data_IF_455032585512
#
_entry.id   IF_455032585512
#
_cell.length_a   1.000
_cell.length_b   1.000
_cell.length_c   1.000
_cell.angle_alpha   90.00
_cell.angle_beta   90.00
_cell.angle_gamma   90.00
#
_symmetry.space_group_name_H-M   'P 1'
#
loop_
_entity.id
_entity.type
_entity.pdbx_description
1 polymer ?
#
# COMPACT_ATOMS: atom_id res chain seq x y z
N UNK A 1 16.46 4.73 -17.15
CA UNK A 1 15.10 3.82 -16.71
C UNK A 1 14.30 4.44 -17.90
N UNK A 2 13.63 3.42 -18.57
CA UNK A 2 12.33 3.34 -19.55
C UNK A 2 10.99 2.77 -18.42
N UNK A 3 9.84 4.02 -18.31
CA UNK A 3 8.67 3.56 -17.92
C UNK A 3 7.77 3.50 -19.37
N UNK A 4 6.73 2.45 -18.61
CA UNK A 4 5.90 1.92 -19.39
C UNK A 4 4.49 1.79 -18.62
N UNK A 5 3.51 2.74 -18.78
CA UNK A 5 2.19 2.50 -17.94
C UNK A 5 1.58 1.31 -17.64
N UNK A 6 1.60 0.49 -16.50
CA UNK A 6 0.69 -0.53 -16.71
C UNK A 6 -0.69 -0.35 -15.89
N UNK A 7 -1.30 0.78 -15.04
CA UNK A 7 -2.06 0.66 -14.74
C UNK A 7 -1.87 2.07 -13.99
N UNK A 8 -3.18 2.80 -14.69
CA UNK A 8 -3.44 4.38 -14.49
C UNK A 8 -5.14 4.43 -13.86
N UNK A 9 -5.29 5.34 -12.79
CA UNK A 9 -6.49 5.79 -12.09
C UNK A 9 -6.28 6.54 -11.42
N UNK A 10 -7.48 7.76 -11.96
CA UNK A 10 -7.80 9.24 -10.87
C UNK A 10 -8.11 8.96 -9.90
N UNK A 11 -8.81 8.18 -9.55
CA UNK A 11 -10.07 7.49 -8.68
C UNK A 11 -10.47 9.03 -8.09
N UNK A 12 -11.19 9.28 -9.19
CA UNK A 12 -11.90 10.67 -9.42
C UNK A 12 -13.23 9.88 -10.09
N UNK A 13 -13.62 9.26 -10.19
CA UNK A 13 -15.07 8.90 -10.94
C UNK A 13 -15.72 7.75 -10.30
N UNK A 14 -16.76 7.34 -9.94
CA UNK A 14 -17.44 6.42 -9.64
C UNK A 14 -16.84 4.84 -10.13
N UNK A 15 -16.87 4.77 -11.18
CA UNK A 15 -16.46 3.73 -12.30
C UNK A 15 -14.89 3.17 -11.36
N UNK A 16 -14.01 4.24 -11.40
CA UNK A 16 -12.57 3.84 -10.93
C UNK A 16 -12.67 3.22 -9.95
N UNK A 17 -13.77 2.50 -9.12
CA UNK A 17 -13.79 1.59 -7.77
C UNK A 17 -13.97 0.27 -9.02
N UNK A 18 -14.58 0.07 -9.97
CA UNK A 18 -14.64 -0.62 -10.22
C UNK A 18 -13.45 -1.94 -10.53
N UNK A 19 -11.97 -1.30 -10.46
CA UNK A 19 -10.79 -2.35 -10.44
C UNK A 19 -10.44 -2.40 -9.37
N UNK A 20 -11.43 -2.39 -7.98
CA UNK A 20 -10.97 -2.35 -6.31
C UNK A 20 -11.75 -3.32 -5.82
N UNK A 21 -11.25 -3.79 -4.53
CA UNK A 21 -12.07 -4.50 -3.80
C UNK A 21 -11.54 -4.26 -2.18
N UNK A 22 -12.47 -4.20 -1.46
CA UNK A 22 -12.37 -3.47 -0.14
C UNK A 22 -12.46 -5.21 0.83
N UNK A 23 -11.70 -4.85 1.56
CA UNK A 23 -11.62 -6.18 2.47
C UNK A 23 -12.06 -5.16 3.99
N UNK A 24 -12.93 -5.76 4.48
CA UNK A 24 -12.98 -5.11 5.68
C UNK A 24 -14.29 -4.05 6.10
N UNK A 25 -14.37 -3.38 6.89
CA UNK A 25 -15.49 -2.55 7.42
C UNK A 25 -15.20 -0.93 7.39
N UNK A 26 -15.78 -0.06 6.68
CA UNK A 26 -15.65 1.54 6.78
C UNK A 26 -16.10 1.78 5.07
N UNK A 27 -16.23 2.90 5.04
CA UNK A 27 -16.29 3.97 3.65
C UNK A 27 -15.17 3.72 2.89
N UNK A 28 -15.35 3.60 1.62
CA UNK A 28 -14.79 3.53 0.27
C UNK A 28 -15.53 3.87 -0.73
N UNK A 29 -15.91 5.37 -0.72
CA UNK A 29 -15.85 5.75 -1.84
C UNK A 29 -15.37 7.55 -3.10
N UNK A 30 -15.98 7.46 -3.67
CA UNK A 30 -15.75 8.80 -4.45
C UNK A 30 -16.22 10.13 -4.39
N UNK A 31 -15.54 10.60 -3.96
CA UNK A 31 -16.72 11.96 -3.31
C UNK A 31 -15.82 13.03 -3.16
N UNK A 32 -15.99 14.33 -4.07
CA UNK A 32 -15.25 15.41 -4.93
C UNK A 32 -13.79 15.02 -5.35
N UNK A 33 -14.23 14.64 -6.02
CA UNK A 33 -13.25 13.94 -7.41
C UNK A 33 -11.77 13.15 -6.52
N UNK A 34 -12.21 12.21 -5.55
CA UNK A 34 -11.17 11.60 -5.13
C UNK A 34 -12.02 10.68 -4.07
N UNK A 35 -10.72 9.61 -4.06
CA UNK A 35 -11.09 8.24 -3.41
C UNK A 35 -11.14 9.22 -2.11
N UNK A 36 -12.42 8.80 -1.21
CA UNK A 36 -12.72 8.95 0.63
C UNK A 36 -12.39 7.58 0.98
N UNK A 37 -11.40 7.29 2.04
CA UNK A 37 -11.43 5.98 2.37
C UNK A 37 -11.30 6.53 4.29
N UNK A 38 -12.32 5.63 4.62
CA UNK A 38 -12.61 5.85 6.12
C UNK A 38 -12.93 4.49 7.06
N UNK A 39 -11.78 4.21 7.68
CA UNK A 39 -12.48 2.69 8.39
C UNK A 39 -13.52 3.40 9.60
N UNK A 40 -14.76 2.36 10.06
CA UNK A 40 -15.41 2.33 10.80
C UNK A 40 -15.85 1.25 11.88
N UNK A 41 -16.38 1.06 12.33
CA UNK A 41 -17.34 0.24 13.84
C UNK A 41 -16.17 -1.23 13.75
N UNK A 42 -15.26 -0.21 14.48
CA UNK A 42 -13.91 -1.12 15.29
C UNK A 42 -13.28 -1.82 14.30
N UNK A 43 -13.30 -1.62 12.84
CA UNK A 43 -12.83 -2.49 11.89
C UNK A 43 -11.28 -1.78 11.48
N UNK A 44 -10.48 -2.61 10.37
CA UNK A 44 -9.68 -1.71 9.59
C UNK A 44 -9.87 -1.91 8.22
N UNK A 45 -9.27 -0.94 6.96
CA UNK A 45 -9.76 -1.93 5.78
C UNK A 45 -8.00 -2.19 4.88
N UNK A 46 -8.41 -2.60 4.09
CA UNK A 46 -7.46 -2.74 2.76
C UNK A 46 -8.26 -2.88 1.77
N UNK A 47 -8.42 -2.03 0.30
CA UNK A 47 -8.15 -1.85 -0.89
C UNK A 47 -6.93 -2.31 -1.84
N UNK A 48 -7.76 -3.47 -2.54
CA UNK A 48 -7.01 -4.03 -3.05
C UNK A 48 -7.78 -3.47 -4.66
N UNK A 49 -5.96 -3.34 -4.92
CA UNK A 49 -6.42 -3.33 -6.82
C UNK A 49 -6.03 -4.68 -7.70
N UNK A 50 -7.34 -5.00 -8.57
CA UNK A 50 -7.25 -6.21 -9.28
C UNK A 50 -5.97 -6.74 -9.96
N UNK A 51 -5.92 -5.94 -10.55
CA UNK A 51 -4.15 -5.97 -11.82
C UNK A 51 -3.49 -6.35 -10.76
N UNK A 52 -3.00 -7.48 -11.41
CA UNK A 52 -1.02 -7.92 -10.84
C UNK A 52 -0.26 -7.17 -11.62
N UNK A 53 0.54 -6.44 -10.64
CA UNK A 53 1.78 -5.42 -11.09
C UNK A 53 2.73 -6.35 -11.75
N UNK A 54 3.66 -5.65 -11.89
CA UNK A 54 5.20 -6.44 -12.71
C UNK A 54 6.14 -6.60 -11.28
N UNK A 55 6.96 -7.48 -11.44
CA UNK A 55 8.08 -7.62 -10.57
C UNK A 55 8.93 -6.25 -10.04
N UNK A 56 9.10 -5.74 -11.14
CA UNK A 56 10.02 -4.39 -11.47
C UNK A 56 8.97 -2.92 -11.69
N UNK A 57 9.02 -1.88 -10.50
CA UNK A 57 7.48 -1.21 -10.67
C UNK A 57 8.01 0.26 -9.78
N UNK A 58 7.31 1.39 -10.44
CA UNK A 58 7.41 2.42 -10.00
C UNK A 58 5.54 2.69 -10.01
N UNK A 59 4.89 2.86 -8.54
CA UNK A 59 4.38 3.19 -8.16
C UNK A 59 3.62 4.44 -7.68
N UNK A 60 2.43 5.52 -7.95
CA UNK A 60 2.60 6.84 -7.45
C UNK A 60 1.66 6.85 -7.38
N UNK A 61 0.80 7.79 -6.08
CA UNK A 61 -0.31 8.23 -5.48
C UNK A 61 -0.03 9.61 -5.15
N UNK A 62 -1.31 10.12 -4.60
CA UNK A 62 -1.22 11.39 -4.10
C UNK A 62 -2.23 10.76 -2.68
N UNK A 63 -1.88 11.33 -1.57
CA UNK A 63 -2.11 11.03 -0.24
C UNK A 63 -2.84 12.45 0.78
N UNK A 64 -3.80 12.42 1.26
CA UNK A 64 -3.88 13.61 2.61
C UNK A 64 -4.44 13.05 3.75
N UNK A 65 -4.09 13.02 5.09
CA UNK A 65 -4.46 12.72 5.78
C UNK A 65 -5.36 14.14 6.61
N UNK A 66 -6.57 13.68 7.42
CA UNK A 66 -7.42 14.96 7.90
C UNK A 66 -7.66 15.12 8.97
N UNK A 67 -6.84 14.21 9.40
CA UNK A 67 -6.44 14.29 10.99
C UNK A 67 -5.31 13.79 11.79
N UNK A 68 -4.46 14.83 12.44
CA UNK A 68 -3.29 14.16 12.77
C UNK A 68 -3.05 13.08 14.25
N UNK A 69 -3.53 12.24 13.34
CA UNK A 69 -4.04 10.40 13.89
C UNK A 69 -3.94 8.96 12.90
N UNK A 70 -4.00 8.14 13.52
CA UNK A 70 -3.79 7.41 11.83
C UNK A 70 -2.66 6.31 11.47
N UNK A 71 -3.22 5.32 10.79
CA UNK A 71 -1.98 4.39 10.33
C UNK A 71 -2.17 3.87 8.85
N UNK A 72 -1.88 4.67 8.00
CA UNK A 72 -1.72 4.22 6.60
C UNK A 72 -1.17 3.32 5.99
N UNK A 73 -0.86 2.38 5.37
CA UNK A 73 -0.12 1.65 4.84
C UNK A 73 -0.31 1.15 3.32
N UNK A 74 0.98 0.45 2.48
CA UNK A 74 0.95 0.08 1.14
C UNK A 74 1.23 -1.33 1.42
N UNK A 75 0.41 -2.24 0.69
CA UNK A 75 0.94 -3.63 0.43
C UNK A 75 1.54 -3.29 -0.69
N UNK A 76 2.00 -4.27 -1.22
CA UNK A 76 3.11 -4.95 -2.71
C UNK A 76 3.85 -5.87 -2.68
N UNK A 77 3.66 -6.59 -4.10
CA UNK A 77 4.10 -7.86 -4.45
C UNK A 77 3.23 -9.01 -3.35
N UNK A 78 1.85 -8.59 -3.45
CA UNK A 78 0.90 -9.85 -2.64
C UNK A 78 0.32 -10.35 -3.51
N UNK A 79 1.17 -12.08 -3.16
CA UNK A 79 0.27 -13.16 -3.85
C UNK A 79 0.50 -14.38 -2.60
N UNK A 80 0.25 -15.75 -2.82
CA UNK A 80 -0.16 -16.47 -2.33
C UNK A 80 1.07 -17.54 -2.45
N UNK A 81 1.51 -18.24 -1.58
CA UNK A 81 2.60 -18.84 -0.93
C UNK A 81 3.19 -19.78 -2.03
N UNK A 82 2.28 -20.21 -3.05
CA UNK A 82 2.09 -21.08 -4.62
C UNK A 82 2.27 -20.20 -5.53
N UNK A 83 2.15 -19.26 -5.41
CA UNK A 83 1.98 -17.94 -6.67
C UNK A 83 0.43 -18.00 -7.21
N UNK A 84 -0.85 -18.43 -6.52
CA UNK A 84 -2.21 -17.52 -6.70
C UNK A 84 -2.21 -16.16 -6.07
N UNK A 85 -3.10 -15.93 -7.28
CA UNK A 85 -3.78 -14.33 -7.36
C UNK A 85 -4.81 -14.72 -5.79
N UNK A 86 -4.01 -13.53 -5.04
CA UNK A 86 -4.53 -13.60 -3.56
C UNK A 86 -6.41 -13.08 -3.61
N UNK A 87 -6.83 -12.65 -4.36
CA UNK A 87 -8.42 -12.58 -4.76
C UNK A 87 -9.62 -13.52 -4.84
N UNK A 88 -8.19 -14.12 -6.12
CA UNK A 88 -9.52 -15.35 -7.09
C UNK A 88 -8.93 -16.75 -6.94
N UNK A 89 -7.66 -16.57 -6.31
CA UNK A 89 -6.95 -18.00 -6.10
C UNK A 89 -7.24 -19.16 -5.01
N UNK A 90 -8.51 -18.93 -4.53
CA UNK A 90 -8.97 -19.75 -3.21
C UNK A 90 -8.11 -19.60 -1.79
N UNK A 91 -7.37 -17.96 -1.75
CA UNK A 91 -7.00 -18.10 -0.51
C UNK A 91 -8.35 -17.27 0.65
N UNK A 92 -7.56 -17.84 1.82
CA UNK A 92 -8.58 -17.71 2.95
C UNK A 92 -9.13 -16.08 3.05
N UNK A 93 -10.66 -16.12 3.49
CA UNK A 93 -11.04 -14.99 3.37
C UNK A 93 -10.43 -13.96 4.24
N UNK A 94 -10.55 -12.62 4.10
CA UNK A 94 -9.87 -11.70 4.96
C UNK A 94 -10.68 -10.50 5.10
N UNK A 95 -10.72 -9.43 6.63
CA UNK A 95 -11.64 -8.75 7.02
C UNK A 95 -10.86 -7.52 7.69
N UNK A 96 -9.94 -7.29 7.03
CA UNK A 96 -9.11 -6.48 7.59
C UNK A 96 -8.62 -6.19 9.24
N UNK A 97 -8.35 -7.43 9.34
CA UNK A 97 -7.94 -7.92 10.49
C UNK A 97 -6.32 -8.13 10.59
N UNK A 98 -5.33 -7.39 10.67
CA UNK A 98 -4.34 -7.39 10.24
C UNK A 98 -3.11 -8.63 10.62
N UNK A 99 -3.31 -9.54 11.12
CA UNK A 99 -2.89 -10.96 11.65
C UNK A 99 -2.95 -11.32 10.06
N UNK A 100 -4.89 -11.20 9.24
CA UNK A 100 -4.95 -11.89 8.04
C UNK A 100 -3.81 -11.92 7.28
N UNK A 101 -3.20 -10.47 7.06
CA UNK A 101 -2.24 -10.33 6.06
C UNK A 101 -0.79 -9.88 6.66
N UNK A 102 -0.52 -10.34 7.51
CA UNK A 102 1.08 -10.68 8.16
C UNK A 102 1.48 -11.94 8.66
N UNK A 103 0.39 -12.65 9.02
CA UNK A 103 0.14 -14.16 9.05
C UNK A 103 -0.54 -14.88 8.21
N UNK A 104 -0.87 -14.64 7.31
CA UNK A 104 -1.88 -15.17 6.13
C UNK A 104 -1.49 -16.40 5.28
N UNK A 105 -1.78 -16.80 4.47
CA UNK A 105 -1.54 -17.82 2.99
C UNK A 105 -1.03 -17.52 1.88
N UNK A 106 -0.64 -16.00 2.10
CA UNK A 106 0.03 -15.31 1.40
C UNK A 106 1.29 -14.59 1.68
N UNK A 107 1.93 -14.00 0.51
CA UNK A 107 3.54 -12.93 1.37
C UNK A 107 3.39 -11.92 0.42
N UNK A 108 3.69 -10.57 0.53
CA UNK A 108 3.59 -9.35 0.27
C UNK A 108 4.54 -8.73 1.37
N UNK A 109 5.12 -7.37 0.51
CA UNK A 109 5.48 -6.56 1.32
C UNK A 109 4.52 -5.39 1.57
N UNK A 110 4.98 -4.72 2.85
CA UNK A 110 4.31 -3.24 3.73
C UNK A 110 4.85 -2.74 4.06
N UNK A 111 4.63 -1.58 3.58
CA UNK A 111 5.21 -0.17 3.81
C UNK A 111 4.34 0.68 4.58
N UNK A 112 4.45 0.63 6.49
CA UNK A 112 3.80 1.97 7.01
C UNK A 112 4.09 3.26 6.50
N UNK A 113 3.92 4.08 5.66
CA UNK A 113 4.30 5.35 5.23
C UNK A 113 3.62 6.61 6.21
N UNK A 114 2.98 6.40 6.66
CA UNK A 114 2.10 7.21 7.48
C UNK A 114 1.44 6.35 8.85
N UNK A 115 2.35 7.11 9.80
CA UNK A 115 2.22 6.55 11.40
C UNK A 115 2.14 7.94 12.91
N UNK A 116 1.03 8.40 12.64
CA UNK A 116 1.01 9.27 13.99
C UNK A 116 1.97 8.95 14.53
N UNK A 117 2.70 9.78 15.53
CA UNK A 117 3.41 9.72 16.83
C UNK A 117 4.63 8.48 16.63
N UNK A 118 4.34 8.00 16.09
CA UNK A 118 5.52 6.34 15.72
C UNK A 118 6.81 7.88 15.04
N UNK A 119 6.46 8.55 14.28
CA UNK A 119 7.39 9.30 13.09
C UNK A 119 8.08 8.40 12.44
N UNK A 120 8.08 7.01 12.46
CA UNK A 120 8.67 6.50 11.42
C UNK A 120 7.65 5.72 10.07
N UNK A 121 8.71 5.48 9.10
CA UNK A 121 8.12 4.44 8.04
C UNK A 121 8.88 3.37 8.09
N UNK A 122 8.06 2.28 8.21
CA UNK A 122 8.68 0.96 8.72
C UNK A 122 8.15 -0.35 7.59
N UNK A 123 9.23 -0.31 6.65
CA UNK A 123 8.98 -1.76 6.17
C UNK A 123 8.92 -3.16 5.75
N UNK A 124 8.19 -3.66 5.98
CA UNK A 124 8.13 -4.89 6.67
C UNK A 124 7.92 -6.32 5.43
N UNK A 125 8.19 -7.44 5.63
CA UNK A 125 8.50 -8.45 4.71
C UNK A 125 7.21 -9.70 5.28
N UNK A 126 6.09 -9.91 4.57
CA UNK A 126 5.22 -10.93 5.32
C UNK A 126 5.58 -11.88 3.76
N UNK A 127 5.12 -13.45 4.35
CA UNK A 127 5.06 -13.45 5.93
C UNK A 127 5.83 -13.90 7.00
N UNK A 128 5.07 -13.38 8.38
CA UNK A 128 6.21 -13.21 9.81
C UNK A 128 6.25 -11.98 10.30
N UNK A 129 5.70 -10.55 9.25
CA UNK A 129 6.13 -9.44 9.95
C UNK A 129 7.25 -9.16 10.16
N UNK A 130 8.06 -9.53 9.26
CA UNK A 130 9.56 -9.26 9.67
C UNK A 130 10.18 -8.09 9.46
N UNK A 131 10.85 -7.11 10.48
CA UNK A 131 11.09 -5.59 9.88
C UNK A 131 12.18 -5.68 9.33
N UNK A 132 12.11 -5.20 7.93
CA UNK A 132 12.92 -5.36 7.14
C UNK A 132 14.13 -4.13 6.63
N UNK A 133 13.17 -2.85 7.18
CA UNK A 133 13.82 -1.46 7.31
C UNK A 133 13.03 -0.50 7.86
N UNK A 134 13.97 0.45 8.49
CA UNK A 134 13.06 1.81 9.09
C UNK A 134 13.80 2.81 8.80
N UNK A 135 12.96 3.45 8.25
CA UNK A 135 13.32 5.27 7.58
C UNK A 135 12.29 6.17 8.46
N UNK A 136 12.29 7.35 7.67
CA UNK A 136 11.53 8.53 8.53
C UNK A 136 10.47 8.72 7.94
N UNK A 137 8.96 8.86 8.53
CA UNK A 137 7.64 9.05 8.48
C UNK A 137 7.53 10.59 8.12
N UNK A 138 7.65 10.90 6.47
CA UNK A 138 7.45 12.60 5.99
C UNK A 138 6.28 12.88 5.87
N UNK A 139 5.28 11.80 5.71
CA UNK A 139 4.01 12.34 5.90
C UNK A 139 3.30 12.72 7.02
N UNK A 140 3.80 12.29 8.08
CA UNK A 140 3.25 12.34 9.46
C UNK A 140 3.96 14.17 9.92
N UNK A 141 4.64 14.44 9.18
CA UNK A 141 5.86 15.57 8.98
C UNK A 141 4.79 16.68 8.08
N UNK A 142 3.79 16.78 7.49
CA UNK A 142 3.11 17.65 6.69
C UNK A 142 1.55 17.81 7.66
N UNK A 143 1.17 18.79 7.08
CA UNK A 143 0.02 19.33 8.30
C UNK A 143 -1.03 18.75 7.20
N UNK A 144 -2.46 18.04 8.38
CA UNK A 144 -3.33 17.39 7.73
C UNK A 144 -4.06 18.30 6.81
N UNK A 145 -4.73 17.56 6.05
CA UNK A 145 -5.51 18.63 4.94
C UNK A 145 -4.80 18.82 3.59
N UNK A 146 -3.09 18.73 4.02
CA UNK A 146 -2.20 19.01 2.57
C UNK A 146 -1.45 17.43 1.95
N UNK A 147 -2.02 17.51 0.85
CA UNK A 147 -1.66 16.66 -0.26
C UNK A 147 0.21 15.87 -0.29
N UNK A 148 0.67 15.16 -0.28
CA UNK A 148 1.93 14.38 -0.24
C UNK A 148 1.51 13.85 -1.84
N UNK A 149 2.57 13.82 -2.60
CA UNK A 149 2.68 12.52 -3.42
C UNK A 149 4.00 11.39 -3.12
N UNK A 150 3.30 10.18 -3.03
CA UNK A 150 3.94 8.79 -2.87
C UNK A 150 4.58 8.25 -4.22
N UNK A 151 5.80 8.21 -4.01
CA UNK A 151 6.28 7.01 -4.96
C UNK A 151 7.00 6.05 -4.53
N UNK A 152 6.39 4.71 -4.86
CA UNK A 152 6.70 3.23 -4.35
C UNK A 152 7.73 2.58 -5.02
N UNK A 153 8.96 2.77 -5.50
CA UNK A 153 9.88 2.00 -6.04
C UNK A 153 10.78 0.62 -5.50
N UNK A 154 9.59 -0.18 -6.71
CA UNK A 154 10.66 -1.37 -6.43
C UNK A 154 11.41 -1.95 -7.18
N UNK A 155 12.30 -3.03 -7.25
CA UNK A 155 13.41 -3.23 -8.85
C UNK A 155 14.67 -4.20 -8.34
N UNK A 156 14.16 -5.57 -8.53
CA UNK A 156 14.89 -6.64 -8.18
C UNK A 156 14.79 -6.79 -6.58
N UNK A 157 15.61 -7.09 -6.33
CA UNK A 157 15.66 -6.48 -4.75
C UNK A 157 15.43 -5.35 -3.78
N UNK A 158 15.95 -4.25 -4.61
CA UNK A 158 15.80 -2.96 -4.02
C UNK A 158 14.63 -2.31 -3.92
N UNK A 159 14.13 -1.52 -3.05
CA UNK A 159 12.86 -0.97 -2.38
C UNK A 159 13.09 0.15 -2.13
N UNK A 160 12.88 1.88 -2.28
CA UNK A 160 12.30 2.82 -1.65
C UNK A 160 11.04 3.12 -2.16
N UNK A 161 10.88 4.25 -0.86
CA UNK A 161 9.46 4.48 -0.42
C UNK A 161 9.94 6.49 -0.40
N UNK A 162 9.35 7.18 -1.31
CA UNK A 162 9.78 8.90 -1.43
C UNK A 162 8.32 9.31 -0.80
N UNK A 163 8.29 10.47 -0.53
CA UNK A 163 7.25 11.46 -0.23
C UNK A 163 7.76 12.53 -0.87
N UNK A 164 7.23 13.42 -1.24
CA UNK A 164 7.65 14.70 -2.03
C UNK A 164 8.93 14.36 -3.12
N UNK A 165 9.05 13.10 -3.52
CA UNK A 165 10.43 12.88 -4.39
C UNK A 165 11.87 12.86 -3.24
N UNK A 166 11.61 13.12 -1.65
CA UNK A 166 12.56 13.30 -1.11
C UNK A 166 12.57 11.52 -0.15
N UNK A 167 13.75 10.76 -0.26
CA UNK A 167 13.50 9.46 -0.26
C UNK A 167 12.89 9.20 1.51
N UNK A 168 12.23 8.79 1.64
CA UNK A 168 11.14 8.61 3.51
C UNK A 168 12.17 7.09 3.73
N UNK A 169 12.42 6.20 2.68
CA UNK A 169 12.99 4.79 3.07
C UNK A 169 13.35 3.84 1.68
N UNK A 170 14.66 3.24 2.30
CA UNK A 170 15.29 2.54 1.15
C UNK A 170 15.92 1.04 1.74
N UNK A 171 15.71 0.04 0.61
CA UNK A 171 16.33 -1.34 1.20
C UNK A 171 16.34 -2.63 0.38
N UNK A 172 17.37 -3.17 0.65
CA UNK A 172 18.16 -4.09 -0.39
C UNK A 172 17.34 -5.52 0.34
N UNK A 173 16.66 -5.84 -0.48
CA UNK A 173 16.37 -7.56 0.37
C UNK A 173 17.68 -8.43 -0.41
N UNK A 174 18.13 -9.04 0.91
CA UNK A 174 19.33 -10.36 0.38
C UNK A 174 18.92 -11.25 -0.04
N UNK A 175 16.94 -11.63 0.08
CA UNK A 175 16.84 -12.56 -0.41
C UNK A 175 16.61 -14.25 0.06
N UNK A 176 17.63 -13.94 1.60
CA UNK A 176 18.26 -15.07 2.40
C UNK A 176 17.66 -14.83 3.57
N UNK A 177 17.44 -14.14 4.12
CA UNK A 177 17.02 -13.41 6.07
C UNK A 177 15.65 -13.84 6.20
N UNK A 178 15.18 -13.56 5.28
CA UNK A 178 13.61 -13.40 5.20
C UNK A 178 12.60 -14.20 4.51
N UNK A 179 13.70 -15.28 3.95
CA UNK A 179 13.12 -15.70 2.52
C UNK A 179 13.32 -15.01 1.12
N UNK A 180 13.16 -15.57 -0.29
CA UNK A 180 13.41 -14.85 -1.66
C UNK A 180 12.81 -13.61 -1.54
N UNK A 181 13.51 -12.96 -2.67
CA UNK A 181 12.96 -11.41 -3.01
C UNK A 181 11.69 -11.84 -3.50
N UNK A 182 10.31 -11.08 -3.30
CA UNK A 182 9.08 -11.14 -3.85
C UNK A 182 9.27 -10.29 -5.38
N UNK A 183 8.22 -11.04 -6.04
CA UNK A 183 8.37 -10.47 -7.35
C UNK A 183 6.61 -9.69 -7.67
N UNK A 184 6.37 -10.00 -8.76
CA UNK A 184 4.69 -9.38 -9.30
C UNK A 184 4.11 -9.85 -8.17
N UNK A 185 2.82 -8.83 -8.03
CA UNK A 185 1.84 -9.30 -7.07
C UNK A 185 0.72 -8.21 -7.14
N UNK A 186 -0.23 -8.04 -6.00
CA UNK A 186 -1.08 -7.32 -6.31
C UNK A 186 -0.70 -6.02 -5.25
N UNK A 187 -1.04 -4.83 -5.32
CA UNK A 187 -0.67 -3.68 -4.72
C UNK A 187 -2.10 -3.40 -3.50
N UNK A 188 -2.12 -3.13 -2.74
CA UNK A 188 -3.27 -2.75 -1.31
C UNK A 188 -3.13 -1.69 -0.48
N UNK A 189 -4.13 -0.64 -0.70
CA UNK A 189 -3.89 0.46 0.39
C UNK A 189 -4.69 0.23 1.75
N UNK A 190 -3.88 -0.05 2.66
CA UNK A 190 -4.74 0.15 4.31
C UNK A 190 -4.55 1.35 4.89
N UNK A 191 -5.92 1.28 5.80
CA UNK A 191 -5.87 2.12 7.02
C UNK A 191 -6.39 1.56 8.03
N UNK A 192 -6.05 2.03 9.29
CA UNK A 192 -6.55 1.85 10.65
C UNK A 192 -7.58 2.62 11.06
N UNK A 193 -8.46 2.03 11.90
CA UNK A 193 -9.70 3.19 11.60
C UNK A 193 -9.57 4.50 12.61
N UNK A 194 -8.83 4.53 13.40
CA UNK A 194 -8.15 5.81 14.08
C UNK A 194 -7.54 6.60 13.20
N UNK A 195 -7.00 6.43 11.70
CA UNK A 195 -6.87 7.34 10.97
C UNK A 195 -8.29 7.98 10.25
N UNK A 196 -8.85 7.62 10.24
CA UNK A 196 -10.18 8.54 10.23
C UNK A 196 -10.47 8.77 8.64
N UNK A 197 -10.85 9.58 8.50
CA UNK A 197 -11.05 10.04 6.76
C UNK A 197 -9.40 10.49 6.15
N UNK A 198 -9.28 9.93 4.92
CA UNK A 198 -7.85 10.09 4.37
C UNK A 198 -8.04 9.85 2.57
N UNK A 199 -7.66 10.92 1.73
CA UNK A 199 -7.99 10.84 0.61
C UNK A 199 -6.79 10.77 -0.01
N UNK A 200 -7.37 10.01 -1.65
CA UNK A 200 -6.46 9.28 -2.34
C UNK A 200 -6.89 9.96 -3.84
N UNK A 201 -5.89 10.07 -4.66
CA UNK A 201 -5.60 10.61 -5.82
C UNK A 201 -4.46 9.75 -7.08
N UNK A 202 -4.96 9.69 -8.52
CA UNK A 202 -4.01 9.94 -9.14
C UNK A 202 -3.33 8.90 -8.99
N UNK A 203 -3.58 7.20 -8.96
CA UNK A 203 -2.76 6.22 -8.48
C UNK A 203 -2.59 5.67 -9.83
N UNK A 204 -0.86 5.61 -10.26
CA UNK A 204 -0.58 5.19 -11.69
C UNK A 204 0.54 3.90 -11.05
N UNK A 205 0.61 2.87 -12.16
CA UNK A 205 1.90 2.07 -11.78
C UNK A 205 2.73 2.15 -13.40
N UNK A 206 3.54 2.16 -13.08
CA UNK A 206 4.67 2.07 -14.20
C UNK A 206 5.63 0.53 -14.43
N UNK A 207 5.70 -0.65 -15.06
CA UNK A 207 6.84 -0.92 -15.35
C UNK A 207 8.06 -0.07 -15.60
N UNK A 208 9.17 -0.76 -15.04
CA UNK A 208 10.36 -0.56 -14.68
C UNK A 208 11.21 -1.53 -15.94
N UNK A 209 11.75 -0.68 -16.91
CA UNK A 209 12.87 -1.37 -17.70
C UNK A 209 14.44 -1.29 -17.13
#
# INVERSE_FOLDING_TARGET
MKLATVYSCSLAHEGDLSDWVLEGGGVCEIAGKKLVMAAENGSHQVLWNKTDMPSDFLAEWKFTHTVDQGLAIVFFCAKGKKGQDILTGGLKPRTGDFKEYHHGDFNCYHISYYAWGRTTCNLRKNYGMYLAAVGNDLVSAVPAGKEVKISLLKMGSHITLAVNKTIALEYDDDGSRFGPVLGAGKIGLRQMEHTGKAYYRDFTVYRVD
#
